data_IF_024615030056
#
_entry.id   IF_024615030056
#
_cell.length_a   1.000
_cell.length_b   1.000
_cell.length_c   1.000
_cell.angle_alpha   90.00
_cell.angle_beta   90.00
_cell.angle_gamma   90.00
#
_symmetry.space_group_name_H-M   'P 1'
#
loop_
_entity.id
_entity.type
_entity.pdbx_description
1 polymer ?
#
# COMPACT_ATOMS: atom_id res chain seq x y z
N UNK A 1 9.24 3.21 -20.59
CA UNK A 1 9.24 3.31 -19.57
C UNK A 1 8.84 2.13 -18.87
N UNK A 2 9.98 1.37 -17.86
CA UNK A 2 10.15 0.10 -17.46
C UNK A 2 9.18 0.40 -16.28
N UNK A 3 8.34 -0.39 -16.23
CA UNK A 3 7.43 -0.30 -14.75
C UNK A 3 8.05 -0.99 -14.14
N UNK A 4 8.81 -0.43 -13.12
CA UNK A 4 8.96 -0.99 -11.76
C UNK A 4 7.99 -1.80 -11.06
N UNK A 5 8.18 -3.28 -11.51
CA UNK A 5 7.63 -4.08 -10.83
C UNK A 5 7.74 -4.20 -9.32
N UNK A 6 6.78 -4.20 -9.24
CA UNK A 6 6.47 -4.74 -7.45
C UNK A 6 7.11 -5.76 -6.68
N UNK A 7 7.84 -5.87 -6.53
CA UNK A 7 8.04 -7.60 -6.07
C UNK A 7 7.81 -8.36 -5.25
N UNK A 8 7.01 -9.28 -5.68
CA UNK A 8 5.81 -10.23 -5.36
C UNK A 8 6.22 -10.51 -3.45
N UNK A 9 7.46 -10.54 -3.35
CA UNK A 9 7.23 -10.40 -1.66
C UNK A 9 7.36 -9.42 -1.00
N UNK A 10 7.55 -8.12 -1.28
CA UNK A 10 7.54 -7.02 -0.86
C UNK A 10 5.89 -6.81 -0.66
N UNK A 11 5.11 -7.02 -1.68
CA UNK A 11 3.28 -7.20 -1.51
C UNK A 11 3.13 -7.85 -0.28
N UNK A 12 3.81 -8.71 -0.23
CA UNK A 12 3.48 -9.83 0.46
C UNK A 12 3.89 -9.36 2.01
N UNK A 13 4.73 -8.78 2.51
CA UNK A 13 5.15 -7.76 3.55
C UNK A 13 4.35 -6.83 3.43
N UNK A 14 4.20 -6.07 3.16
CA UNK A 14 3.08 -4.88 3.31
C UNK A 14 1.84 -5.34 3.82
N UNK A 15 1.38 -6.80 3.05
CA UNK A 15 -0.01 -7.44 3.67
C UNK A 15 0.09 -7.72 5.00
N UNK A 16 0.83 -8.14 5.41
CA UNK A 16 1.65 -8.86 6.96
C UNK A 16 2.03 -7.72 7.78
N UNK A 17 2.67 -6.21 7.35
CA UNK A 17 2.86 -5.11 8.05
C UNK A 17 1.53 -4.62 8.57
N UNK A 18 0.96 -4.60 7.47
CA UNK A 18 -0.61 -3.81 8.03
C UNK A 18 -2.07 -4.87 8.40
N UNK A 19 -1.56 -5.87 7.89
CA UNK A 19 -3.23 -7.50 8.07
C UNK A 19 -2.73 -8.26 9.36
N UNK A 20 -1.57 -8.45 9.71
CA UNK A 20 -0.73 -9.43 10.68
C UNK A 20 -1.08 -10.83 9.76
N UNK A 21 -1.40 -11.82 10.73
CA UNK A 21 -1.89 -13.35 10.40
C UNK A 21 -3.08 -13.41 9.77
N UNK A 22 -3.87 -12.42 9.44
CA UNK A 22 -5.57 -12.49 9.02
C UNK A 22 -5.01 -13.28 7.41
N UNK A 23 -6.65 -13.56 7.11
CA UNK A 23 -6.91 -14.04 6.24
C UNK A 23 -6.68 -13.26 5.13
N UNK A 24 -6.08 -13.13 4.06
CA UNK A 24 -5.43 -12.55 3.12
C UNK A 24 -5.18 -13.21 1.06
N UNK A 25 -6.09 -12.80 0.40
CA UNK A 25 -5.35 -13.06 -0.86
C UNK A 25 -4.72 -11.91 -1.63
N UNK A 26 -3.57 -12.25 -1.89
CA UNK A 26 -2.51 -11.62 -3.00
C UNK A 26 -2.42 -12.29 -4.33
N UNK A 27 -2.62 -11.17 -5.18
CA UNK A 27 -2.52 -11.74 -6.51
C UNK A 27 -1.59 -10.28 -6.92
N UNK A 28 -0.37 -10.46 -7.41
CA UNK A 28 0.88 -9.81 -8.36
C UNK A 28 0.61 -8.86 -7.23
N UNK A 29 0.30 -7.33 -7.55
CA UNK A 29 0.88 -6.34 -6.64
C UNK A 29 -0.91 -6.00 -6.08
N UNK A 30 -1.78 -6.89 -5.80
CA UNK A 30 -2.84 -6.79 -5.40
C UNK A 30 -3.15 -7.52 -4.10
N UNK A 31 -4.09 -6.94 -2.74
CA UNK A 31 -3.89 -7.42 -1.61
C UNK A 31 -5.94 -7.49 -1.46
N UNK A 32 -6.37 -8.56 -1.23
CA UNK A 32 -7.17 -8.67 -1.06
C UNK A 32 -7.90 -8.68 0.44
N UNK A 33 -8.49 -8.19 1.59
CA UNK A 33 -9.17 -8.37 2.50
C UNK A 33 -10.23 -8.20 2.78
N UNK A 34 -10.84 -8.65 3.62
CA UNK A 34 -12.60 -8.91 3.50
C UNK A 34 -13.13 -8.60 2.29
N UNK A 35 -13.88 -7.30 1.90
CA UNK A 35 -14.58 -6.70 0.42
C UNK A 35 -13.77 -6.23 -0.10
N UNK A 36 -12.51 -5.86 0.00
CA UNK A 36 -11.77 -4.40 -0.21
C UNK A 36 -10.55 -5.30 -1.11
N UNK A 37 -10.34 -4.82 -2.32
CA UNK A 37 -9.36 -4.95 -3.20
C UNK A 37 -8.17 -3.69 -3.32
N UNK A 38 -7.17 -4.06 -2.74
CA UNK A 38 -6.06 -2.92 -2.43
C UNK A 38 -5.12 -3.08 -3.69
N UNK A 39 -4.41 -1.84 -4.03
CA UNK A 39 -3.42 -2.03 -4.93
C UNK A 39 -2.39 -1.74 -4.35
N UNK A 40 -0.97 -2.12 -4.47
CA UNK A 40 0.04 -1.59 -3.71
C UNK A 40 0.68 -0.50 -5.25
N UNK A 41 0.98 0.50 -4.49
CA UNK A 41 0.81 2.07 -5.34
C UNK A 41 2.19 2.62 -5.63
N UNK A 42 2.88 3.23 -5.90
CA UNK A 42 4.36 3.98 -5.74
C UNK A 42 4.08 5.51 -5.51
N UNK A 43 4.52 6.17 -4.93
CA UNK A 43 4.24 7.69 -4.67
C UNK A 43 5.26 8.39 -5.41
N UNK A 44 4.53 8.59 -6.29
CA UNK A 44 5.19 9.50 -7.57
C UNK A 44 5.17 11.06 -7.88
N UNK A 45 4.62 11.64 -6.37
CA UNK A 45 4.79 12.96 -6.04
C UNK A 45 6.03 13.55 -6.23
N UNK A 46 6.32 14.39 -6.65
CA UNK A 46 7.76 14.88 -6.90
C UNK A 46 8.46 15.40 -5.63
N UNK A 47 7.76 16.38 -4.60
CA UNK A 47 8.01 17.00 -3.84
C UNK A 47 8.05 16.17 -2.32
N UNK A 48 6.97 14.82 -2.56
CA UNK A 48 6.72 14.55 -1.48
C UNK A 48 8.07 13.30 -0.68
N UNK A 49 8.03 13.75 0.46
CA UNK A 49 9.20 13.18 1.11
C UNK A 49 9.70 11.51 1.16
N UNK A 50 8.36 10.86 0.42
CA UNK A 50 8.28 9.36 0.62
C UNK A 50 8.37 9.50 -1.03
N UNK A 51 9.25 9.80 -1.56
CA UNK A 51 8.43 9.64 -2.95
C UNK A 51 9.23 8.33 -3.34
N UNK A 52 8.39 7.10 -4.06
CA UNK A 52 9.26 6.18 -4.41
C UNK A 52 8.96 4.74 -3.40
N UNK A 53 8.17 5.17 -2.28
CA UNK A 53 7.86 4.26 -1.41
C UNK A 53 6.40 3.82 -1.67
N UNK A 54 5.54 2.80 -1.03
CA UNK A 54 4.42 2.50 -1.06
C UNK A 54 3.73 3.00 -0.34
N UNK A 55 1.94 2.44 -1.21
CA UNK A 55 1.21 2.76 -0.29
C UNK A 55 -0.29 1.46 -0.56
N UNK A 56 -1.28 1.43 -0.12
CA UNK A 56 -2.26 0.92 -0.61
C UNK A 56 -2.89 1.38 -0.97
N UNK A 57 -3.46 1.26 -2.52
CA UNK A 57 -5.00 2.10 -2.66
C UNK A 57 -5.97 1.33 -2.79
N UNK A 58 -7.48 1.58 -2.27
CA UNK A 58 -8.28 0.49 -2.50
C UNK A 58 -8.91 0.78 -3.90
N UNK A 59 -9.03 -0.30 -4.48
CA UNK A 59 -9.79 -0.22 -6.18
C UNK A 59 -11.27 0.49 -6.17
N UNK A 60 -12.04 0.35 -5.40
CA UNK A 60 -13.31 0.98 -5.59
C UNK A 60 -13.17 2.18 -4.99
N UNK A 61 -12.82 3.28 -4.46
CA UNK A 61 -12.71 3.90 -3.75
C UNK A 61 -11.21 5.12 -4.13
N UNK A 62 -10.49 4.99 -5.08
CA UNK A 62 -9.41 5.19 -5.04
C UNK A 62 -8.69 6.08 -3.82
N UNK A 63 -8.89 5.58 -2.42
CA UNK A 63 -8.30 6.28 -1.38
C UNK A 63 -7.39 5.34 -0.63
N UNK A 64 -6.48 5.98 -0.26
CA UNK A 64 -5.12 5.22 0.50
C UNK A 64 -5.45 4.22 1.89
N UNK A 65 -5.38 3.71 1.87
CA UNK A 65 -5.24 3.06 3.30
C UNK A 65 -4.43 2.99 4.44
N UNK A 66 -5.14 3.78 5.70
CA UNK A 66 -4.08 4.13 6.60
C UNK A 66 -4.21 3.02 7.22
N UNK A 67 -4.91 2.53 8.12
CA UNK A 67 -4.27 1.03 8.46
C UNK A 67 -5.72 0.00 8.70
N UNK A 68 -6.01 -0.89 9.38
CA UNK A 68 -7.21 -1.93 8.98
C UNK A 68 -8.76 -1.57 8.85
N UNK A 69 -8.89 -0.34 9.03
CA UNK A 69 -10.36 0.44 9.42
C UNK A 69 -10.58 1.84 8.33
N UNK A 70 -9.75 2.21 8.87
CA UNK A 70 -9.69 3.51 8.04
C UNK A 70 -9.11 3.90 6.89
N UNK A 71 -9.54 4.94 5.55
CA UNK A 71 -8.79 5.48 5.14
C UNK A 71 -8.33 6.52 5.22
N UNK A 72 -7.51 7.33 4.54
CA UNK A 72 -7.09 8.41 4.27
C UNK A 72 -7.59 9.60 3.32
N UNK A 73 -8.10 10.91 3.59
CA UNK A 73 -8.49 12.01 2.90
C UNK A 73 -7.49 11.72 1.61
N UNK A 74 -8.71 12.48 0.48
CA UNK A 74 -8.23 12.28 -1.07
C UNK A 74 -6.89 13.01 -1.36
N UNK A 75 -5.75 12.69 -1.71
CA UNK A 75 -4.75 13.97 -1.64
C UNK A 75 -3.66 12.94 -1.01
N UNK A 76 -3.91 12.29 0.17
CA UNK A 76 -2.59 11.69 1.05
C UNK A 76 -2.98 9.79 0.99
N UNK A 77 -1.20 9.56 1.52
CA UNK A 77 -1.00 7.92 1.11
C UNK A 77 -1.22 6.84 2.47
N UNK A 78 -1.69 7.61 3.27
CA UNK A 78 -2.30 6.50 4.57
C UNK A 78 -0.74 6.07 4.92
N UNK A 79 -0.82 4.88 5.31
CA UNK A 79 0.38 4.27 4.98
C UNK A 79 1.00 3.63 4.31
N UNK A 80 2.65 4.51 4.71
CA UNK A 80 3.45 4.17 4.12
C UNK A 80 4.42 2.88 4.14
N UNK A 81 5.00 2.30 3.28
CA UNK A 81 5.68 1.32 3.26
C UNK A 81 7.05 1.49 2.89
N UNK A 82 8.24 0.98 3.33
CA UNK A 82 9.58 1.01 2.66
C UNK A 82 9.76 -0.06 1.48
N UNK A 83 10.07 0.24 -0.22
CA UNK A 83 10.00 -0.39 -0.57
C UNK A 83 11.06 -1.50 -0.75
N UNK A 84 11.69 -1.77 -0.18
CA UNK A 84 12.78 -2.66 0.19
C UNK A 84 12.21 -3.64 1.37
N UNK A 85 11.76 -3.52 2.35
CA UNK A 85 11.43 -4.68 3.56
C UNK A 85 9.66 -4.52 3.29
N UNK A 86 8.82 -3.61 2.83
CA UNK A 86 7.11 -3.85 2.80
C UNK A 86 6.90 -3.44 4.20
N UNK A 87 7.96 -2.17 5.58
CA UNK A 87 7.03 -2.56 6.69
C UNK A 87 6.97 -1.26 6.19
N UNK A 88 5.80 -0.70 7.31
CA UNK A 88 5.16 0.43 7.58
C UNK A 88 6.60 1.34 8.64
N UNK A 89 7.21 2.50 7.77
CA UNK A 89 7.64 3.91 8.46
C UNK A 89 7.02 4.62 8.56
N UNK A 90 6.06 5.48 8.45
CA UNK A 90 5.09 6.53 8.67
C UNK A 90 3.49 6.31 8.33
N UNK A 91 2.61 7.26 8.60
CA UNK A 91 1.13 7.70 8.04
C UNK A 91 0.95 8.82 7.31
N UNK A 92 0.45 9.01 6.63
CA UNK A 92 -0.05 10.50 6.04
C UNK A 92 -1.30 10.54 6.13
N UNK A 93 -1.93 11.81 6.92
CA UNK A 93 -3.66 12.21 6.70
C UNK A 93 -3.91 12.61 5.57
#
# INVERSE_FOLDING_TARGET
MTYLQIAPYVVNQIAQSLFGDRYIIIYENTIQFHNHCYHVRTIDSEEHPYRGYYYLQDANTDLAMWNDVEFAPLGFYGAIFEPETGNIIDYEP
#
